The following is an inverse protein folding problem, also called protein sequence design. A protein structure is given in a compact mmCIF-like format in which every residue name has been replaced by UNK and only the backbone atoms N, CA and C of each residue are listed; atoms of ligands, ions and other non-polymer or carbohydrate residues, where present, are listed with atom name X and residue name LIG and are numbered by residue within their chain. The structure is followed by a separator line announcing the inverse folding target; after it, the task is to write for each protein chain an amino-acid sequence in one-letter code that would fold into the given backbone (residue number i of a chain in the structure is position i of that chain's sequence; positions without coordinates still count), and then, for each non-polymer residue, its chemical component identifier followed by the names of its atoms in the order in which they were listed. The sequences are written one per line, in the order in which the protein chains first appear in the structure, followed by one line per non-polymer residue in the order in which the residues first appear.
data_IF_972065634331
#
_entry.id   IF_972065634331
#
_cell.length_a   1.000
_cell.length_b   1.000
_cell.length_c   1.000
_cell.angle_alpha   90.00
_cell.angle_beta   90.00
_cell.angle_gamma   90.00
#
_symmetry.space_group_name_H-M   'P 1'
#
loop_
_entity.id
_entity.type
_entity.pdbx_description
1 polymer ?
#
# COMPACT_ATOMS: atom_id res chain seq x y z
N UNK A 1 -7.06 -13.17 -40.11
CA UNK A 1 -6.73 -12.87 -39.17
C UNK A 1 -7.23 -13.32 -37.74
N UNK A 2 -6.68 -13.33 -36.73
CA UNK A 2 -7.26 -13.15 -35.19
C UNK A 2 -8.06 -12.22 -35.02
N UNK A 3 -8.95 -12.05 -34.84
CA UNK A 3 -9.96 -11.29 -34.40
C UNK A 3 -9.70 -10.75 -32.31
N UNK A 4 -8.88 -9.97 -32.63
CA UNK A 4 -8.64 -9.63 -31.05
C UNK A 4 -9.49 -8.31 -30.75
N UNK A 5 -9.82 -8.74 -29.40
CA UNK A 5 -11.05 -7.51 -28.60
C UNK A 5 -10.34 -6.15 -28.38
N UNK A 6 -9.19 -6.04 -28.57
CA UNK A 6 -8.46 -4.46 -28.41
C UNK A 6 -8.93 -3.92 -29.51
N UNK A 7 -8.99 -2.42 -29.68
CA UNK A 7 -9.52 -1.36 -29.97
C UNK A 7 -8.42 -0.11 -30.41
N UNK A 8 -7.41 -0.40 -31.61
CA UNK A 8 -6.63 0.87 -31.92
C UNK A 8 -7.04 1.56 -32.29
N UNK A 9 -8.42 1.81 -32.88
CA UNK A 9 -9.00 3.45 -33.49
C UNK A 9 -9.16 4.26 -32.25
N UNK A 10 -9.89 3.77 -31.06
CA UNK A 10 -9.68 4.32 -30.12
C UNK A 10 -8.75 4.68 -29.08
N UNK A 11 -7.40 3.56 -29.25
CA UNK A 11 -6.01 3.90 -28.64
C UNK A 11 -5.62 5.11 -29.29
N UNK A 12 -5.43 5.32 -30.54
CA UNK A 12 -5.57 6.23 -31.43
C UNK A 12 -6.04 7.81 -30.98
N UNK A 13 -7.53 7.36 -30.93
CA UNK A 13 -7.86 9.13 -30.74
C UNK A 13 -7.52 9.56 -29.18
N UNK A 14 -7.42 8.37 -28.03
CA UNK A 14 -6.68 8.94 -27.01
C UNK A 14 -5.60 9.52 -26.97
N UNK A 15 -4.55 8.29 -27.67
CA UNK A 15 -3.30 9.58 -27.46
C UNK A 15 -3.47 10.67 -28.11
N UNK A 16 -4.20 11.41 -29.06
CA UNK A 16 -4.49 12.61 -30.22
C UNK A 16 -4.91 13.70 -29.02
N UNK A 17 -5.58 12.72 -28.05
CA UNK A 17 -6.59 13.89 -27.20
C UNK A 17 -5.38 14.12 -26.14
N UNK A 18 -4.96 13.14 -25.92
CA UNK A 18 -3.90 13.01 -24.51
C UNK A 18 -2.79 13.94 -24.54
N UNK A 19 -2.38 14.22 -25.74
CA UNK A 19 -0.79 15.13 -26.10
C UNK A 19 -1.53 16.12 -26.71
N UNK A 20 -2.65 17.07 -26.39
CA UNK A 20 -3.20 17.76 -27.65
C UNK A 20 -2.56 19.15 -26.78
N UNK A 21 -1.94 20.22 -27.42
CA UNK A 21 -1.61 20.84 -27.18
C UNK A 21 0.01 20.97 -25.82
N UNK A 22 0.97 20.05 -26.06
CA UNK A 22 1.21 19.37 -25.05
C UNK A 22 2.53 18.75 -26.30
N UNK A 23 3.57 19.74 -27.29
CA UNK A 23 4.20 18.45 -27.28
C UNK A 23 5.42 17.94 -27.23
N UNK A 24 5.99 18.20 -25.89
CA UNK A 24 6.93 17.76 -25.01
C UNK A 24 6.61 16.60 -24.43
N UNK A 25 5.68 16.13 -24.01
CA UNK A 25 4.85 15.52 -23.12
C UNK A 25 4.63 14.03 -24.39
N UNK A 26 5.88 12.81 -24.05
CA UNK A 26 6.08 12.10 -24.60
C UNK A 26 5.07 10.56 -23.36
N UNK A 27 3.95 9.78 -23.47
CA UNK A 27 3.17 8.99 -22.70
C UNK A 27 4.36 7.79 -22.42
N UNK A 28 4.62 7.37 -21.06
CA UNK A 28 4.90 6.04 -21.18
C UNK A 28 4.11 5.11 -21.49
N UNK A 29 4.19 4.54 -22.59
CA UNK A 29 3.46 3.70 -22.61
C UNK A 29 4.02 2.18 -22.47
N UNK A 30 3.57 1.14 -22.31
CA UNK A 30 4.53 -0.45 -22.29
C UNK A 30 3.01 -1.16 -22.60
N UNK A 31 3.96 -2.74 -22.89
CA UNK A 31 2.92 -3.63 -23.27
C UNK A 31 2.17 -4.80 -21.81
N UNK A 32 1.26 -4.67 -21.65
CA UNK A 32 0.45 -5.85 -20.93
C UNK A 32 0.08 -7.11 -21.88
N UNK A 33 -0.07 -8.30 -20.88
CA UNK A 33 -0.52 -9.07 -21.24
C UNK A 33 -1.74 -9.22 -22.05
N UNK A 34 -1.72 -10.68 -22.89
CA UNK A 34 -3.52 -10.01 -23.54
C UNK A 34 -4.20 -10.43 -22.73
N UNK A 35 -5.66 -9.92 -22.38
CA UNK A 35 -6.69 -10.35 -21.68
C UNK A 35 -6.65 -9.94 -20.21
N UNK A 36 -5.70 -9.15 -20.03
CA UNK A 36 -4.97 -8.92 -18.59
C UNK A 36 -4.24 -7.59 -18.31
N UNK A 37 -4.29 -7.18 -17.38
CA UNK A 37 -4.21 -6.25 -16.59
C UNK A 37 -2.31 -6.10 -16.08
N UNK A 38 -2.05 -7.45 -16.07
CA UNK A 38 -0.46 -7.74 -16.07
C UNK A 38 0.32 -6.57 -17.10
N UNK A 39 1.83 -6.07 -16.63
CA UNK A 39 2.62 -6.13 -17.26
C UNK A 39 3.66 -7.62 -17.94
N UNK A 40 3.85 -7.18 -18.82
CA UNK A 40 4.24 -8.20 -19.61
C UNK A 40 5.44 -9.01 -19.33
N UNK A 41 5.28 -10.50 -18.83
CA UNK A 41 6.12 -11.04 -17.57
C UNK A 41 7.55 -11.22 -17.93
N UNK A 42 8.32 -11.40 -19.08
CA UNK A 42 9.90 -11.05 -19.88
C UNK A 42 10.64 -9.96 -19.34
N UNK A 43 9.92 -8.63 -19.00
CA UNK A 43 10.32 -7.44 -18.84
C UNK A 43 9.80 -6.31 -17.99
N UNK A 44 10.57 -5.97 -16.95
CA UNK A 44 9.92 -5.29 -16.09
C UNK A 44 9.39 -4.00 -16.76
N UNK A 45 8.46 -3.48 -16.72
CA UNK A 45 7.43 -2.48 -17.33
C UNK A 45 8.25 -1.41 -17.53
N UNK A 46 8.76 -0.85 -15.93
CA UNK A 46 9.56 0.28 -16.18
C UNK A 46 10.74 0.53 -16.96
N UNK A 47 11.21 -0.59 -17.36
CA UNK A 47 12.25 -0.88 -18.64
C UNK A 47 11.83 -1.52 -20.09
N UNK A 48 10.53 -1.00 -20.15
CA UNK A 48 9.89 -1.84 -21.19
C UNK A 48 8.82 -0.58 -21.92
N UNK A 49 9.35 0.94 -21.89
CA UNK A 49 9.03 2.04 -22.52
C UNK A 49 8.65 1.63 -24.03
N UNK A 50 7.46 2.04 -24.56
CA UNK A 50 7.10 2.21 -25.76
C UNK A 50 6.71 3.26 -26.45
N UNK A 51 7.07 3.68 -27.78
CA UNK A 51 6.65 4.78 -28.67
C UNK A 51 5.01 4.54 -28.78
N UNK A 52 4.66 5.53 -28.96
CA UNK A 52 2.86 5.51 -29.55
C UNK A 52 3.12 4.77 -30.60
N UNK A 53 3.68 4.61 -31.50
CA UNK A 53 3.53 3.81 -32.89
C UNK A 53 3.97 2.37 -32.38
N UNK A 54 5.03 2.17 -31.69
CA UNK A 54 5.09 0.48 -31.50
C UNK A 54 4.19 0.20 -30.32
N UNK A 55 3.39 1.10 -28.91
CA UNK A 55 2.50 0.80 -28.74
C UNK A 55 0.73 0.03 -29.03
N UNK A 56 0.84 1.33 -30.42
CA UNK A 56 -0.34 0.98 -31.14
C UNK A 56 -0.27 -0.57 -32.24
N UNK A 57 0.97 -0.48 -32.34
CA UNK A 57 1.35 -2.04 -33.37
C UNK A 57 1.44 -3.21 -32.55
N UNK A 58 1.69 -3.12 -31.48
CA UNK A 58 1.66 -4.28 -30.27
C UNK A 58 -0.57 -4.33 -30.02
N UNK A 59 -0.80 -3.26 -30.08
CA UNK A 59 -2.39 -3.55 -29.60
C UNK A 59 -3.28 -3.88 -30.85
N UNK A 60 -2.89 -3.33 -32.47
CA UNK A 60 -3.21 -4.25 -33.19
C UNK A 60 -2.83 -6.12 -33.11
N UNK A 61 -2.05 -6.46 -32.51
CA UNK A 61 -1.96 -8.03 -32.15
C UNK A 61 -2.54 -8.10 -31.03
N UNK A 62 -3.54 -7.83 -30.75
CA UNK A 62 -4.30 -8.18 -29.06
C UNK A 62 -3.75 -7.95 -28.00
N UNK A 63 -2.29 -6.85 -27.82
CA UNK A 63 -1.60 -6.63 -26.46
C UNK A 63 -2.40 -5.75 -25.88
N UNK A 64 -2.72 -5.65 -24.78
CA UNK A 64 -3.12 -4.69 -24.05
C UNK A 64 -2.23 -3.13 -23.77
N UNK A 65 -2.73 -2.48 -23.51
CA UNK A 65 -1.25 -1.49 -23.66
C UNK A 65 -1.60 -0.57 -22.12
N UNK A 66 -0.48 -0.39 -21.11
CA UNK A 66 -0.22 0.24 -19.81
C UNK A 66 0.21 1.23 -20.46
N UNK A 67 -0.49 2.36 -19.41
CA UNK A 67 0.15 4.15 -19.60
C UNK A 67 0.41 4.12 -17.73
N UNK A 68 2.50 4.17 -18.12
CA UNK A 68 1.93 5.37 -16.45
C UNK A 68 2.45 6.54 -16.59
N UNK A 69 2.16 7.38 -15.24
CA UNK A 69 3.05 8.43 -14.95
C UNK A 69 4.32 8.07 -13.93
N UNK A 70 5.50 8.66 -14.63
CA UNK A 70 6.61 9.00 -13.86
C UNK A 70 6.90 9.86 -13.07
N UNK A 71 7.85 10.09 -12.63
CA UNK A 71 9.07 10.97 -11.55
C UNK A 71 9.57 11.91 -12.88
N UNK A 72 9.14 11.52 -14.05
CA UNK A 72 9.95 12.69 -14.92
C UNK A 72 9.14 13.34 -15.81
N UNK A 73 8.13 12.75 -16.46
CA UNK A 73 6.71 13.05 -16.62
C UNK A 73 6.20 14.21 -16.29
N UNK A 74 4.77 15.11 -16.32
CA UNK A 74 3.77 15.84 -15.85
C UNK A 74 2.57 14.81 -15.56
N UNK A 75 2.61 13.99 -15.99
CA UNK A 75 1.22 12.95 -16.07
C UNK A 75 0.75 13.06 -14.56
N UNK A 76 -0.64 12.99 -14.47
CA UNK A 76 -1.13 12.26 -13.25
C UNK A 76 -2.42 11.74 -13.74
N UNK A 77 -2.93 10.54 -13.20
CA UNK A 77 -4.08 9.69 -13.01
C UNK A 77 -4.72 9.82 -11.72
N UNK A 78 -6.18 10.20 -11.58
CA UNK A 78 -6.68 9.64 -10.76
C UNK A 78 -7.34 8.66 -11.62
N UNK A 79 -7.56 7.70 -10.61
CA UNK A 79 -8.05 6.24 -10.68
C UNK A 79 -9.12 6.27 -9.51
N UNK A 80 -10.74 6.76 -10.01
CA UNK A 80 -11.55 6.47 -9.72
C UNK A 80 -12.43 4.95 -9.38
N UNK A 81 -12.53 4.24 -8.09
CA UNK A 81 -13.19 3.40 -8.28
C UNK A 81 -14.63 4.21 -7.71
N UNK A 82 -15.19 4.17 -7.01
CA UNK A 82 -16.35 4.25 -6.43
C UNK A 82 -16.38 6.39 -6.37
N UNK A 83 -17.33 6.79 -7.70
CA UNK A 83 -17.81 8.03 -8.01
C UNK A 83 -18.42 8.44 -6.80
N UNK A 84 -19.53 7.40 -5.80
CA UNK A 84 -20.23 8.03 -5.09
C UNK A 84 -19.09 9.08 -3.82
N UNK A 85 -17.95 8.54 -3.81
CA UNK A 85 -17.20 8.69 -3.00
C UNK A 85 -16.23 10.17 -3.25
N UNK A 86 -16.19 10.09 -4.51
CA UNK A 86 -15.94 11.71 -5.58
C UNK A 86 -16.67 12.01 -6.37
N UNK A 87 -17.61 13.09 -5.57
CA UNK A 87 -18.43 13.32 -6.78
C UNK A 87 -18.16 14.30 -6.83
N UNK A 88 -17.13 15.21 -6.97
CA UNK A 88 -16.56 16.14 -7.80
C UNK A 88 -15.04 16.34 -8.35
N UNK A 89 -15.05 15.92 -9.09
CA UNK A 89 -13.68 16.13 -9.79
C UNK A 89 -13.12 17.37 -11.04
N UNK A 90 -12.36 17.80 -10.75
CA UNK A 90 -11.68 18.58 -11.85
C UNK A 90 -12.08 18.30 -13.26
N UNK A 91 -13.22 19.00 -14.53
CA UNK A 91 -13.09 18.38 -15.68
C UNK A 91 -11.48 18.04 -16.11
N UNK A 92 -11.89 16.85 -17.15
CA UNK A 92 -10.35 16.53 -17.80
C UNK A 92 -10.96 15.56 -19.10
N UNK A 93 -9.74 14.89 -19.80
CA UNK A 93 -9.64 13.60 -20.36
C UNK A 93 -10.13 12.36 -19.49
N UNK A 94 -11.31 11.97 -20.00
CA UNK A 94 -11.56 10.63 -18.83
C UNK A 94 -12.06 9.40 -19.94
N UNK A 95 -11.20 8.26 -18.73
CA UNK A 95 -11.72 6.78 -19.77
C UNK A 95 -12.62 5.87 -18.54
N UNK A 96 -13.53 5.51 -18.92
CA UNK A 96 -14.44 4.22 -18.44
C UNK A 96 -13.25 3.07 -18.20
N UNK A 97 -13.28 2.68 -17.25
CA UNK A 97 -12.69 1.30 -16.98
C UNK A 97 -13.62 0.08 -17.48
N UNK A 98 -12.72 -1.16 -17.18
CA UNK A 98 -13.54 -2.46 -18.13
C UNK A 98 -14.58 -3.03 -16.92
N UNK A 99 -14.97 -2.47 -15.48
CA UNK A 99 -15.90 -3.08 -15.24
C UNK A 99 -16.96 -1.51 -15.22
N UNK A 100 -17.01 -0.43 -16.19
CA UNK A 100 -17.68 0.12 -16.80
C UNK A 100 -18.31 1.56 -15.57
N UNK A 101 -18.30 0.98 -14.03
CA UNK A 101 -18.65 2.12 -13.07
C UNK A 101 -17.09 2.87 -12.40
N UNK A 102 -15.56 2.64 -12.73
CA UNK A 102 -14.49 3.05 -12.64
C UNK A 102 -14.60 4.25 -13.81
N UNK A 103 -13.60 5.21 -13.12
CA UNK A 103 -12.94 6.35 -14.52
C UNK A 103 -11.09 6.32 -13.73
N UNK A 104 -10.69 6.78 -15.03
CA UNK A 104 -9.54 7.30 -14.87
C UNK A 104 -9.63 8.47 -15.63
N UNK A 105 -9.03 9.58 -14.67
CA UNK A 105 -9.13 10.89 -15.25
C UNK A 105 -7.51 11.70 -15.50
N UNK A 106 -7.54 12.24 -16.47
CA UNK A 106 -6.05 12.49 -16.83
C UNK A 106 -5.57 13.88 -16.65
N UNK A 107 -4.84 13.89 -15.91
CA UNK A 107 -3.79 15.79 -15.73
C UNK A 107 -2.40 15.91 -15.83
N UNK A 108 -2.41 17.16 -16.58
CA UNK A 108 -0.94 17.49 -16.27
C UNK A 108 -0.65 18.20 -14.88
N UNK A 109 0.16 18.00 -14.05
CA UNK A 109 0.81 18.64 -13.44
C UNK A 109 1.55 20.07 -13.68
N UNK A 110 1.01 20.86 -12.57
CA UNK A 110 1.59 22.01 -12.90
C UNK A 110 3.19 22.03 -12.08
N UNK A 111 2.96 21.32 -10.78
CA UNK A 111 4.55 21.25 -10.70
C UNK A 111 4.52 20.22 -9.55
N UNK A 112 5.45 19.99 -8.64
CA UNK A 112 5.79 18.62 -8.62
C UNK A 112 4.73 18.64 -6.97
N UNK A 113 4.26 19.40 -6.57
CA UNK A 113 3.18 18.97 -6.07
C UNK A 113 2.09 18.10 -5.96
N UNK A 114 1.65 18.07 -7.08
CA UNK A 114 0.38 17.41 -7.60
C UNK A 114 0.99 16.10 -8.28
N UNK A 115 2.80 16.30 -7.92
CA UNK A 115 3.25 14.51 -8.43
C UNK A 115 3.30 13.57 -6.72
N UNK A 116 1.77 13.20 -6.36
CA UNK A 116 1.71 12.40 -5.41
C UNK A 116 0.97 11.24 -5.92
N UNK A 117 1.93 9.63 -4.86
CA UNK A 117 0.82 9.17 -5.24
C UNK A 117 0.10 8.83 -3.99
N UNK A 118 -1.26 8.35 -3.84
CA UNK A 118 -2.26 8.78 -2.62
C UNK A 118 -2.80 7.75 -3.18
N UNK A 119 -2.95 6.44 -2.25
CA UNK A 119 -4.02 5.82 -2.44
C UNK A 119 -5.36 5.98 -1.27
N UNK A 120 -6.55 6.28 -1.45
CA UNK A 120 -7.86 6.42 -0.46
C UNK A 120 -8.90 5.06 -0.57
N UNK A 121 -8.19 4.48 -0.24
CA UNK A 121 -8.95 2.63 0.05
C UNK A 121 -10.07 2.31 -0.92
N UNK A 122 -11.62 2.67 -0.77
CA UNK A 122 -12.43 2.70 -2.05
C UNK A 122 -12.78 3.49 -3.01
N UNK A 123 -12.23 4.59 -2.22
CA UNK A 123 -12.01 6.06 -3.42
C UNK A 123 -11.82 5.60 -4.97
N UNK A 124 -10.39 5.37 -4.69
CA UNK A 124 -9.21 4.56 -5.33
C UNK A 124 -8.35 5.62 -5.18
N UNK A 125 -7.17 5.59 -6.30
CA UNK A 125 -5.82 6.67 -6.29
C UNK A 125 -5.88 7.29 -7.12
N UNK A 126 -4.68 8.40 -6.45
CA UNK A 126 -3.86 8.99 -7.22
C UNK A 126 -2.47 8.55 -7.63
N UNK A 127 -2.68 8.32 -9.00
CA UNK A 127 -1.19 7.68 -9.51
C UNK A 127 -0.35 8.41 -10.51
N UNK A 128 0.72 8.94 -10.02
CA UNK A 128 1.42 9.87 -10.24
C UNK A 128 3.23 9.67 -10.65
N UNK A 129 3.73 8.73 -9.67
CA UNK A 129 4.93 8.29 -9.77
C UNK A 129 4.89 6.78 -10.16
N UNK A 130 5.58 6.07 -11.08
CA UNK A 130 5.44 4.67 -11.27
C UNK A 130 4.65 3.88 -10.89
N UNK A 131 3.61 4.62 -11.25
CA UNK A 131 2.09 3.77 -11.03
C UNK A 131 1.33 3.64 -12.48
N UNK A 132 0.52 3.43 -13.11
CA UNK A 132 -0.30 3.04 -14.07
C UNK A 132 -1.39 2.47 -14.31
N UNK A 133 -2.31 2.44 -14.87
CA UNK A 133 -3.58 2.18 -15.35
C UNK A 133 -3.08 1.62 -16.84
N UNK A 134 -4.42 1.21 -17.39
CA UNK A 134 -5.01 0.24 -18.88
C UNK A 134 -5.14 1.42 -19.77
N UNK A 135 -4.61 1.10 -20.69
CA UNK A 135 -4.96 2.80 -21.44
C UNK A 135 -6.18 1.82 -22.33
N UNK A 136 -6.77 2.81 -23.15
CA UNK A 136 -8.33 2.98 -23.93
C UNK A 136 -7.75 2.43 -24.73
N UNK A 137 -8.84 1.34 -25.18
CA UNK A 137 -8.38 0.18 -26.34
C UNK A 137 -8.11 -0.88 -26.32
N UNK A 138 -7.72 -0.88 -25.06
CA UNK A 138 -7.49 -2.44 -24.51
C UNK A 138 -8.92 -3.22 -23.87
N UNK A 139 -8.43 -4.36 -23.58
CA UNK A 139 -9.65 -5.25 -23.41
C UNK A 139 -9.27 -5.99 -22.22
N UNK A 140 -9.69 -6.64 -20.89
CA UNK A 140 -9.70 -7.44 -20.27
C UNK A 140 -10.86 -7.89 -19.38
N UNK A 141 -11.57 -9.25 -19.89
CA UNK A 141 -12.57 -9.68 -19.51
C UNK A 141 -13.03 -9.44 -17.98
N UNK A 142 -14.36 -9.53 -17.81
CA UNK A 142 -14.73 -9.91 -16.87
C UNK A 142 -16.06 -10.64 -16.41
N UNK A 143 -16.19 -11.37 -14.93
CA UNK A 143 -17.18 -12.54 -15.08
C UNK A 143 -18.49 -11.79 -14.94
N UNK A 144 -19.30 -13.05 -14.59
CA UNK A 144 -20.62 -12.70 -14.88
C UNK A 144 -21.21 -11.98 -13.65
N UNK A 145 -20.78 -12.57 -12.36
CA UNK A 145 -20.80 -11.35 -11.12
C UNK A 145 -20.93 -9.92 -11.60
N UNK A 146 -19.78 -9.65 -12.40
CA UNK A 146 -19.41 -8.49 -11.91
C UNK A 146 -20.07 -7.81 -13.51
N UNK A 147 -20.73 -8.17 -14.28
CA UNK A 147 -21.26 -7.70 -15.81
C UNK A 147 -22.59 -6.87 -14.91
N UNK A 148 -23.57 -8.44 -13.94
CA UNK A 148 -24.83 -8.14 -13.79
C UNK A 148 -24.59 -6.85 -12.42
N UNK A 149 -23.35 -6.47 -12.13
CA UNK A 149 -22.86 -5.54 -11.09
C UNK A 149 -23.18 -3.90 -12.24
N UNK A 150 -22.91 -3.81 -13.31
CA UNK A 150 -22.96 -2.86 -14.29
C UNK A 150 -24.34 -2.65 -14.41
N UNK A 151 -24.31 -1.27 -15.09
CA UNK A 151 -25.56 -0.47 -15.47
C UNK A 151 -26.13 -0.91 -16.91
N UNK A 152 -27.09 -1.89 -17.47
CA UNK A 152 -27.63 -2.94 -18.55
C UNK A 152 -26.99 -1.59 -19.68
N UNK A 153 -26.94 -0.87 -19.84
CA UNK A 153 -26.61 0.04 -21.18
C UNK A 153 -24.88 -0.22 -21.37
N UNK A 154 -24.04 -0.54 -20.84
CA UNK A 154 -22.86 -0.18 -20.19
C UNK A 154 -22.50 -1.96 -20.59
N UNK A 155 -23.55 -2.90 -20.45
CA UNK A 155 -22.99 -4.87 -20.27
C UNK A 155 -22.75 -4.65 -21.59
N UNK A 156 -22.54 -4.68 -23.12
CA UNK A 156 -22.21 -5.21 -24.09
C UNK A 156 -20.58 -3.86 -24.13
N UNK A 157 -20.12 -3.00 -23.59
CA UNK A 157 -18.98 -3.06 -23.30
C UNK A 157 -18.21 -3.26 -22.27
N UNK A 158 -18.64 -4.27 -21.18
CA UNK A 158 -17.81 -5.14 -20.48
C UNK A 158 -16.64 -5.66 -20.82
N UNK A 159 -15.91 -4.93 -19.96
CA UNK A 159 -14.23 -5.53 -20.00
C UNK A 159 -13.44 -4.29 -20.96
N UNK A 160 -14.08 -3.62 -21.80
CA UNK A 160 -13.29 -2.29 -22.93
C UNK A 160 -13.16 -1.46 -21.69
N UNK A 161 -11.60 -0.94 -21.84
CA UNK A 161 -11.14 0.48 -21.60
C UNK A 161 -11.27 0.95 -22.78
N UNK A 162 -12.24 2.32 -22.52
CA UNK A 162 -12.80 3.65 -23.62
C UNK A 162 -12.48 4.65 -22.96
N UNK A 163 -12.62 5.72 -24.09
CA UNK A 163 -12.83 6.99 -23.63
C UNK A 163 -14.17 7.21 -23.34
N UNK A 164 -14.42 7.72 -22.30
CA UNK A 164 -15.69 8.52 -21.20
C UNK A 164 -16.09 9.74 -22.30
N UNK A 165 -14.78 10.76 -22.67
CA UNK A 165 -15.83 11.90 -23.60
C UNK A 165 -14.24 12.71 -23.86
N UNK A 166 -14.27 13.55 -24.98
CA UNK A 166 -13.05 13.84 -25.38
C UNK A 166 -12.52 15.61 -25.43
N UNK A 167 -12.93 15.77 -23.78
CA UNK A 167 -12.03 17.29 -23.14
C UNK A 167 -10.60 16.83 -23.39
N UNK A 168 -9.95 18.36 -23.35
CA UNK A 168 -8.87 18.47 -23.44
C UNK A 168 -8.37 17.87 -21.84
N UNK A 169 -7.09 17.38 -21.98
CA UNK A 169 -6.76 17.35 -21.15
C UNK A 169 -5.76 18.35 -20.07
N UNK A 170 -6.69 18.69 -18.56
CA UNK A 170 -6.55 19.86 -17.82
C UNK A 170 -5.43 19.76 -16.92
N UNK A 171 -4.76 21.27 -16.74
CA UNK A 171 -3.56 21.21 -15.46
C UNK A 171 -4.11 20.82 -14.13
N UNK A 172 -3.16 20.65 -13.30
CA UNK A 172 -3.88 20.61 -12.02
C UNK A 172 -2.47 20.91 -11.00
N UNK A 173 -3.16 21.10 -9.78
CA UNK A 173 -2.03 21.38 -8.74
C UNK A 173 -3.08 20.72 -7.56
N UNK A 174 -2.32 20.65 -6.34
CA UNK A 174 -2.64 19.83 -4.86
C UNK A 174 -4.05 20.15 -4.45
N UNK A 175 -4.17 21.44 -4.69
CA UNK A 175 -5.81 22.11 -4.36
C UNK A 175 -6.87 21.07 -4.58
N UNK A 176 -6.37 21.41 -6.55
CA UNK A 176 -7.36 20.30 -6.93
C UNK A 176 -7.75 19.41 -6.82
N UNK A 177 -6.89 18.09 -6.01
CA UNK A 177 -7.54 17.55 -5.33
C UNK A 177 -8.69 16.88 -5.11
N UNK A 178 -9.13 15.88 -5.39
CA UNK A 178 -10.39 16.22 -4.64
C UNK A 178 -10.74 15.87 -3.14
N UNK A 179 -11.21 16.12 -1.89
CA UNK A 179 -11.11 16.21 -0.56
C UNK A 179 -10.80 14.89 -0.13
N UNK A 180 -11.23 13.79 -0.36
CA UNK A 180 -11.30 12.55 0.43
C UNK A 180 -9.91 11.91 -0.18
N UNK A 181 -9.17 12.47 -1.17
CA UNK A 181 -7.49 12.07 -1.57
C UNK A 181 -6.58 13.09 -0.71
N UNK A 182 -7.24 14.23 -0.57
CA UNK A 182 -6.17 15.19 0.45
C UNK A 182 -6.55 14.67 1.98
N UNK A 183 -7.32 14.28 2.43
CA UNK A 183 -7.87 13.94 3.93
C UNK A 183 -6.59 12.60 3.96
N UNK A 184 -6.81 11.93 3.29
CA UNK A 184 -5.82 10.18 3.09
C UNK A 184 -4.33 10.78 3.02
N UNK A 185 -4.09 12.24 2.12
CA UNK A 185 -2.53 12.62 2.30
C UNK A 185 -2.31 13.00 3.84
N UNK A 186 -2.99 14.06 4.40
CA UNK A 186 -3.23 14.38 5.59
C UNK A 186 -2.81 13.44 6.79
N UNK A 187 -3.87 12.30 6.82
CA UNK A 187 -3.86 11.31 7.50
C UNK A 187 -2.55 10.69 7.91
N UNK A 188 -2.06 10.17 6.01
CA UNK A 188 -0.35 9.51 6.19
C UNK A 188 0.48 10.62 6.67
N UNK A 189 0.55 11.52 5.81
CA UNK A 189 1.67 12.37 6.67
C UNK A 189 1.65 12.97 7.63
N UNK A 190 0.83 12.93 8.87
CA UNK A 190 0.83 12.95 10.47
C UNK A 190 1.26 11.30 10.55
N UNK A 191 0.91 10.28 10.23
CA UNK A 191 1.80 9.42 10.65
C UNK A 191 2.79 9.11 10.52
N UNK A 192 4.05 9.09 9.73
CA UNK A 192 4.65 9.53 9.10
C UNK A 192 5.66 10.62 9.95
N UNK A 193 5.32 11.66 9.62
CA UNK A 193 5.67 12.68 10.73
C UNK A 193 6.31 12.55 12.01
N UNK A 194 4.87 12.25 12.77
CA UNK A 194 5.42 11.01 13.74
C UNK A 194 6.20 10.06 13.98
N UNK A 195 6.83 8.96 13.09
CA UNK A 195 7.71 7.91 12.98
C UNK A 195 8.93 8.66 12.71
N UNK A 196 8.76 10.13 12.26
CA UNK A 196 9.85 10.13 11.96
C UNK A 196 10.39 11.28 13.57
N UNK A 197 9.83 11.60 13.67
CA UNK A 197 9.74 12.68 14.92
C UNK A 197 10.46 11.42 16.22
N UNK A 198 9.85 10.66 16.31
CA UNK A 198 9.87 9.54 17.41
C UNK A 198 11.12 8.80 17.09
N UNK A 199 11.98 8.78 15.48
CA UNK A 199 13.00 8.21 15.80
C UNK A 199 14.28 9.54 15.78
N UNK A 200 13.99 10.03 15.46
CA UNK A 200 15.05 11.42 15.99
C UNK A 200 14.93 11.67 17.27
N UNK A 201 14.08 11.65 18.20
CA UNK A 201 14.02 11.99 19.24
C UNK A 201 14.50 10.97 20.17
N UNK A 202 14.81 9.56 19.62
CA UNK A 202 14.76 8.78 20.39
C UNK A 202 16.37 8.45 21.23
N UNK A 203 16.09 8.49 22.32
CA UNK A 203 17.21 8.15 23.12
C UNK A 203 18.09 6.68 23.02
N UNK A 204 19.26 6.34 22.89
CA UNK A 204 19.75 5.24 22.77
C UNK A 204 19.06 4.38 23.83
N UNK A 205 18.84 3.04 23.88
CA UNK A 205 17.84 2.54 25.42
C UNK A 205 19.64 1.58 25.45
N UNK A 206 20.26 1.60 26.24
CA UNK A 206 21.83 1.02 27.02
C UNK A 206 20.96 -0.79 26.36
N UNK A 207 22.27 -1.44 25.75
CA UNK A 207 21.50 -2.87 26.01
C UNK A 207 22.16 -4.02 26.95
N UNK A 208 20.88 -3.91 27.99
CA UNK A 208 21.10 -5.20 28.88
C UNK A 208 21.58 -6.49 28.74
N UNK A 209 22.92 -7.20 29.01
CA UNK A 209 23.12 -8.10 29.16
C UNK A 209 21.88 -8.85 29.63
N UNK A 210 21.15 -10.05 28.85
CA UNK A 210 19.62 -10.77 29.09
C UNK A 210 19.55 -11.57 27.70
N UNK A 211 18.92 -12.35 27.95
CA UNK A 211 18.15 -13.23 27.19
C UNK A 211 17.39 -12.26 26.21
N UNK A 212 17.82 -12.18 24.71
CA UNK A 212 16.59 -11.77 23.97
C UNK A 212 15.84 -12.34 23.58
N UNK A 213 14.62 -11.40 23.43
CA UNK A 213 13.00 -12.55 23.32
C UNK A 213 13.11 -12.55 21.27
N UNK A 214 12.59 -13.66 21.21
CA UNK A 214 12.68 -14.28 19.69
C UNK A 214 12.03 -13.54 18.66
N UNK A 215 10.77 -12.76 18.94
CA UNK A 215 9.96 -11.75 18.65
C UNK A 215 10.87 -10.93 18.11
N UNK A 216 12.13 -10.45 18.31
CA UNK A 216 13.25 -9.71 17.22
C UNK A 216 13.67 -10.48 15.94
N UNK A 217 13.33 -11.89 15.93
CA UNK A 217 14.04 -12.35 14.94
C UNK A 217 13.31 -13.25 14.05
N UNK A 218 12.07 -12.77 14.49
CA UNK A 218 10.76 -13.12 13.12
C UNK A 218 10.71 -12.68 12.14
N UNK A 219 10.63 -13.18 11.32
CA UNK A 219 10.87 -12.62 9.62
C UNK A 219 9.15 -12.46 8.89
N UNK A 220 8.53 -11.83 8.11
CA UNK A 220 7.48 -11.93 7.79
C UNK A 220 7.12 -13.31 7.04
N UNK A 221 7.85 -14.27 6.51
CA UNK A 221 7.91 -15.53 6.54
C UNK A 221 7.28 -16.56 7.72
N UNK A 222 7.37 -16.10 9.13
CA UNK A 222 7.20 -16.48 10.22
C UNK A 222 5.94 -16.18 10.29
N UNK A 223 5.44 -14.69 10.17
CA UNK A 223 4.08 -14.35 10.83
C UNK A 223 3.20 -14.27 9.85
N UNK A 224 3.40 -14.19 8.47
CA UNK A 224 2.78 -13.55 7.36
C UNK A 224 2.30 -15.31 6.32
N UNK A 225 3.35 -16.51 6.54
CA UNK A 225 3.42 -17.73 6.05
C UNK A 225 3.83 -17.13 4.73
N UNK A 226 3.94 -16.32 3.67
CA UNK A 226 4.51 -16.10 2.36
C UNK A 226 6.13 -15.64 2.62
N UNK A 227 6.58 -16.55 1.77
CA UNK A 227 8.42 -16.64 1.91
C UNK A 227 8.12 -15.75 0.47
N UNK A 228 9.72 -15.39 0.58
CA UNK A 228 10.20 -14.43 -0.50
C UNK A 228 9.84 -14.67 -2.36
N UNK A 229 8.56 -13.56 -2.06
CA UNK A 229 8.24 -14.16 -3.59
C UNK A 229 9.19 -13.34 -5.20
N UNK A 230 10.34 -13.11 -4.90
CA UNK A 230 11.05 -11.62 -5.80
C UNK A 230 10.65 -10.88 -6.62
N UNK A 231 9.29 -10.37 -5.34
CA UNK A 231 8.37 -8.71 -6.00
C UNK A 231 7.55 -9.65 -6.90
N UNK A 232 7.16 -10.93 -6.85
CA UNK A 232 6.38 -11.27 -7.69
C UNK A 232 4.60 -10.76 -6.71
N UNK A 233 3.84 -10.53 -7.48
CA UNK A 233 2.78 -10.14 -6.71
C UNK A 233 1.83 -11.44 -6.50
N UNK A 234 1.03 -11.34 -5.07
CA UNK A 234 0.35 -12.61 -4.64
C UNK A 234 -0.78 -12.04 -3.88
N UNK A 235 -1.76 -12.78 -3.65
CA UNK A 235 -2.66 -12.59 -3.00
C UNK A 235 -2.29 -12.09 -1.21
N UNK A 236 -2.69 -11.12 -0.73
CA UNK A 236 -2.38 -10.43 0.63
C UNK A 236 -3.29 -11.52 1.39
N UNK A 237 -2.87 -11.95 2.83
CA UNK A 237 -3.64 -12.37 4.11
C UNK A 237 -4.66 -12.08 4.21
N UNK A 238 -5.99 -12.79 4.84
CA UNK A 238 -6.96 -12.24 5.18
C UNK A 238 -6.83 -11.93 6.31
N UNK A 239 -5.66 -12.04 7.43
CA UNK A 239 -5.88 -11.44 8.62
C UNK A 239 -5.43 -9.64 8.72
N UNK A 240 -5.14 -9.77 7.56
CA UNK A 240 -4.97 -8.12 7.27
C UNK A 240 -5.72 -7.26 6.57
N UNK A 241 -6.31 -7.72 5.58
CA UNK A 241 -7.28 -7.49 4.67
C UNK A 241 -7.65 -7.81 3.60
N UNK A 242 -6.84 -9.09 3.48
CA UNK A 242 -7.44 -9.69 1.97
C UNK A 242 -6.90 -9.27 0.82
N UNK A 243 -7.17 -9.90 -0.55
CA UNK A 243 -7.36 -9.63 -1.66
C UNK A 243 -8.65 -9.88 -2.64
N UNK A 244 -9.08 -8.80 -3.49
CA UNK A 244 -10.05 -9.13 -4.33
C UNK A 244 -9.42 -9.55 -5.52
N UNK A 245 -8.23 -9.02 -5.92
CA UNK A 245 -7.86 -9.59 -7.40
C UNK A 245 -6.63 -10.57 -7.08
N UNK A 246 -6.21 -11.19 -5.89
CA UNK A 246 -5.65 -11.94 -5.67
C UNK A 246 -3.59 -11.76 -5.92
N UNK A 247 -3.99 -9.86 -5.94
CA UNK A 247 -2.37 -9.48 -6.49
C UNK A 247 -2.12 -8.11 -5.41
N UNK A 248 -2.13 -8.54 -4.28
CA UNK A 248 -2.04 -6.72 -2.80
C UNK A 248 -0.83 -6.78 -2.67
N UNK A 249 -0.16 -7.98 -2.35
CA UNK A 249 1.00 -8.19 -2.05
C UNK A 249 2.31 -8.70 -2.60
N UNK A 250 3.58 -8.53 -2.02
CA UNK A 250 4.63 -9.13 -2.64
C UNK A 250 5.62 -9.30 -1.47
N UNK A 251 6.35 -10.27 -1.19
CA UNK A 251 7.04 -9.90 0.09
C UNK A 251 8.52 -10.17 -0.64
N UNK A 252 9.87 -9.33 -0.66
CA UNK A 252 10.97 -9.31 -0.52
C UNK A 252 12.10 -8.84 0.15
N UNK A 253 13.11 -9.34 0.13
CA UNK A 253 13.82 -8.44 1.19
C UNK A 253 13.64 -8.74 2.77
N UNK A 254 12.97 -9.30 2.81
CA UNK A 254 12.52 -10.07 4.41
C UNK A 254 11.46 -8.92 4.66
N UNK A 255 10.90 -7.97 3.66
CA UNK A 255 9.25 -6.96 3.91
C UNK A 255 8.04 -7.44 3.36
N UNK A 256 7.26 -7.29 3.86
CA UNK A 256 6.10 -7.63 3.12
C UNK A 256 5.35 -6.59 2.24
N UNK A 257 5.23 -6.08 1.34
CA UNK A 257 4.79 -4.84 0.92
C UNK A 257 3.28 -5.25 0.00
N UNK A 258 2.44 -3.98 0.58
CA UNK A 258 1.04 -4.13 0.20
C UNK A 258 1.24 -2.98 -0.45
N UNK A 259 0.87 -3.04 -1.78
CA UNK A 259 0.31 -2.51 -3.16
C UNK A 259 -0.93 -1.67 -3.34
N UNK A 260 -2.30 -1.99 -2.15
CA UNK A 260 -3.57 -1.38 -1.73
C UNK A 260 -3.01 -0.26 -0.89
N UNK A 261 -2.07 -0.31 0.28
CA UNK A 261 -1.86 0.64 1.03
C UNK A 261 -0.36 1.64 0.54
N UNK A 262 0.07 1.18 -0.12
CA UNK A 262 1.26 1.53 -0.11
C UNK A 262 2.13 1.67 0.90
N UNK A 263 2.29 0.53 1.77
CA UNK A 263 3.06 0.25 2.70
C UNK A 263 3.66 -0.77 2.93
N UNK A 264 4.55 -0.70 3.29
CA UNK A 264 5.83 -2.01 4.03
C UNK A 264 5.62 -2.92 4.62
N UNK A 265 5.71 -4.03 5.17
CA UNK A 265 5.44 -4.49 6.90
C UNK A 265 6.57 -5.04 7.00
N UNK A 266 7.40 -5.01 8.30
CA UNK A 266 7.72 -6.18 8.52
C UNK A 266 7.69 -6.85 9.82
N UNK A 267 7.88 -8.21 10.07
CA UNK A 267 7.58 -9.32 11.39
C UNK A 267 6.76 -8.74 12.33
N UNK A 268 7.25 -7.24 12.82
CA UNK A 268 7.20 -7.05 14.21
C UNK A 268 5.82 -5.73 13.68
N UNK A 269 5.53 -5.05 12.85
CA UNK A 269 4.61 -4.07 11.94
C UNK A 269 3.75 -4.89 11.45
N UNK A 270 3.63 -6.12 11.11
CA UNK A 270 2.68 -7.38 10.75
C UNK A 270 2.04 -7.26 11.91
N UNK A 271 2.39 -8.06 13.24
CA UNK A 271 2.18 -8.37 13.78
C UNK A 271 1.05 -7.70 14.65
N UNK A 272 1.76 -6.06 14.76
CA UNK A 272 1.28 -4.98 15.44
C UNK A 272 -0.09 -4.74 15.01
N UNK A 273 -0.45 -5.20 13.61
CA UNK A 273 -1.81 -5.32 13.25
C UNK A 273 -2.31 -6.39 13.53
N UNK A 274 -2.12 -7.40 13.66
CA UNK A 274 -2.64 -8.77 13.79
C UNK A 274 -3.31 -8.44 15.44
N UNK A 275 -2.56 -8.05 16.43
CA UNK A 275 -2.85 -7.56 17.45
C UNK A 275 -3.97 -6.22 17.45
N UNK A 276 -4.31 -5.65 16.03
CA UNK A 276 -5.55 -4.96 16.81
C UNK A 276 -4.99 -3.84 17.20
N UNK A 277 -3.50 -3.11 17.13
CA UNK A 277 -3.27 -2.14 17.46
C UNK A 277 -3.26 -0.68 16.39
N UNK A 278 -3.17 -1.48 14.95
CA UNK A 278 -2.76 -0.58 14.48
C UNK A 278 -3.67 -0.71 13.00
N UNK A 279 -3.75 -0.31 12.16
CA UNK A 279 -4.08 -0.43 10.34
C UNK A 279 -2.90 -0.64 9.62
N UNK A 280 -3.77 -1.79 8.83
CA UNK A 280 -2.28 -1.78 7.25
C UNK A 280 -1.21 -0.47 7.16
N UNK A 281 -2.22 0.74 6.85
CA UNK A 281 -1.83 2.05 6.74
C UNK A 281 -0.88 2.49 8.00
N UNK A 282 -1.16 2.82 9.31
CA UNK A 282 -0.65 3.37 9.83
C UNK A 282 0.47 2.22 10.82
N UNK A 283 0.55 0.84 10.10
CA UNK A 283 1.14 0.49 10.85
C UNK A 283 2.87 0.15 9.91
N UNK A 284 2.53 -0.20 8.89
CA UNK A 284 3.77 -0.17 8.08
C UNK A 284 4.35 1.57 7.83
N UNK A 285 5.39 1.12 7.01
CA UNK A 285 6.47 1.82 7.15
C UNK A 285 6.71 2.39 5.09
N UNK A 286 5.84 3.73 4.23
CA UNK A 286 5.40 4.10 3.37
C UNK A 286 6.24 3.39 2.22
N UNK A 287 6.09 2.88 1.30
CA UNK A 287 6.27 2.78 -0.06
C UNK A 287 7.76 3.93 -0.42
N UNK A 288 8.79 3.79 -0.04
CA UNK A 288 10.00 4.80 -0.36
C UNK A 288 10.21 6.31 1.36
N UNK A 289 9.49 5.31 2.37
CA UNK A 289 9.46 5.83 3.12
C UNK A 289 10.37 5.44 4.05
N UNK A 290 10.75 5.65 5.48
CA UNK A 290 12.45 5.74 6.03
C UNK A 290 12.20 4.56 7.19
N UNK A 291 10.91 5.36 8.40
CA UNK A 291 10.49 4.66 9.27
C UNK A 291 9.02 3.81 9.38
N UNK A 292 9.15 2.63 9.94
CA UNK A 292 7.59 2.16 10.30
C UNK A 292 6.91 2.73 11.25
N UNK A 293 5.24 3.26 10.93
CA UNK A 293 4.46 3.39 11.80
C UNK A 293 4.68 2.48 13.34
N UNK A 294 4.42 1.82 13.06
CA UNK A 294 4.15 0.35 14.38
C UNK A 294 5.60 1.04 15.21
N UNK A 295 5.13 1.14 16.61
CA UNK A 295 6.53 1.71 17.09
C UNK A 295 7.20 0.95 18.10
N UNK A 296 7.89 -0.03 17.70
CA UNK A 296 8.81 -1.29 18.13
C UNK A 296 9.39 -0.60 19.78
N UNK A 297 9.60 0.57 20.37
CA UNK A 297 10.27 0.93 21.35
C UNK A 297 9.27 1.56 22.59
N UNK A 298 8.12 1.45 22.14
CA UNK A 298 6.56 1.37 22.91
C UNK A 298 6.47 0.00 23.90
N UNK A 299 6.22 0.75 24.95
CA UNK A 299 6.10 -0.38 26.06
C UNK A 299 4.75 -1.00 25.65
N UNK A 300 3.58 -0.61 25.60
CA UNK A 300 2.60 -1.22 25.45
C UNK A 300 2.30 -1.86 24.61
N UNK A 301 2.59 -1.08 22.81
CA UNK A 301 3.09 -1.72 21.87
C UNK A 301 3.33 -2.87 21.73
N UNK A 302 4.87 -3.19 22.12
CA UNK A 302 5.95 -4.53 22.47
C UNK A 302 4.76 -5.14 23.39
N UNK A 303 4.67 -5.07 24.52
CA UNK A 303 3.40 -5.93 25.46
C UNK A 303 2.83 -6.73 24.57
N UNK A 304 1.51 -6.01 23.76
CA UNK A 304 0.53 -6.61 23.13
C UNK A 304 1.28 -7.15 22.25
N UNK A 305 1.87 -7.20 21.20
CA UNK A 305 2.95 -7.67 19.90
C UNK A 305 3.54 -8.79 20.55
N UNK A 306 4.13 -9.04 21.70
CA UNK A 306 4.91 -10.22 21.84
C UNK A 306 3.38 -11.23 23.21
N UNK A 307 2.42 -10.55 23.51
CA UNK A 307 1.49 -11.35 24.11
C UNK A 307 0.78 -12.27 22.76
N UNK A 308 0.13 -11.32 21.96
CA UNK A 308 -0.19 -11.95 20.45
C UNK A 308 0.65 -12.94 19.80
N UNK A 309 1.88 -12.80 19.58
CA UNK A 309 2.82 -13.62 19.31
C UNK A 309 3.38 -15.12 19.90
N UNK A 310 3.10 -15.05 21.33
CA UNK A 310 2.94 -16.05 21.82
C UNK A 310 1.86 -16.81 22.17
N UNK A 311 0.36 -16.43 22.27
CA UNK A 311 -0.87 -16.47 22.19
C UNK A 311 -0.95 -17.28 20.35
N UNK A 312 -0.39 -17.00 19.37
CA UNK A 312 -0.59 -17.59 18.49
C UNK A 312 0.92 -18.98 18.16
N UNK A 313 1.82 -19.03 19.33
CA UNK A 313 2.52 -19.71 19.24
C UNK A 313 3.59 -19.42 18.10
N UNK A 314 4.12 -18.08 17.86
CA UNK A 314 5.18 -18.02 17.14
C UNK A 314 6.40 -17.73 18.04
N UNK A 315 5.71 -17.67 19.00
CA UNK A 315 7.21 -17.90 20.43
C UNK A 315 7.37 -18.98 21.20
N UNK A 316 8.53 -19.20 21.49
CA UNK A 316 8.65 -20.70 22.74
C UNK A 316 7.80 -19.55 23.61
N UNK A 317 7.39 -21.01 24.73
CA UNK A 317 6.52 -20.64 25.60
C UNK A 317 7.56 -20.13 27.19
N UNK A 318 8.80 -20.41 26.85
CA UNK A 318 9.74 -19.44 27.32
C UNK A 318 10.68 -18.67 27.03
N UNK A 319 9.84 -17.92 25.98
CA UNK A 319 10.46 -16.95 25.65
C UNK A 319 10.22 -15.51 26.46
N UNK A 320 11.23 -14.92 26.72
CA UNK A 320 11.38 -13.73 27.71
C UNK A 320 10.82 -12.52 27.29
N UNK A 321 10.04 -11.90 27.85
CA UNK A 321 9.21 -10.82 27.66
C UNK A 321 10.14 -9.69 27.44
N UNK A 322 10.00 -8.25 26.12
CA UNK A 322 10.89 -7.62 26.21
C UNK A 322 11.03 -6.39 27.10
N UNK A 323 12.05 -5.86 27.82
CA UNK A 323 12.04 -4.94 29.34
C UNK A 323 10.91 -3.96 29.00
N UNK A 324 10.66 -3.39 27.80
CA UNK A 324 10.05 -2.23 27.52
C UNK A 324 8.34 -2.55 28.12
N UNK A 325 8.30 -4.01 27.61
CA UNK A 325 6.61 -4.74 27.53
C UNK A 325 6.42 -4.86 29.35
N UNK A 326 8.06 -5.27 29.89
CA UNK A 326 7.83 -5.90 31.36
C UNK A 326 7.92 -4.23 32.02
N UNK A 327 8.28 -3.16 31.69
CA UNK A 327 8.38 -1.95 32.06
C UNK A 327 6.72 -1.45 32.11
N UNK A 328 6.26 -1.62 30.72
CA UNK A 328 4.70 -1.32 30.80
C UNK A 328 3.59 -2.04 32.03
N UNK A 329 3.98 -3.14 31.62
CA UNK A 329 2.92 -4.10 32.74
C UNK A 329 3.65 -3.95 34.08
N UNK A 330 4.34 -3.63 34.82
CA UNK A 330 4.57 -3.25 35.71
C UNK A 330 4.15 -1.39 36.01
N UNK A 331 4.07 -0.61 35.13
CA UNK A 331 3.32 0.60 35.64
C UNK A 331 2.05 0.24 35.30
N UNK A 332 1.56 -0.15 34.62
CA UNK A 332 -0.27 -0.56 34.31
C UNK A 332 -0.65 -1.55 35.86
N UNK A 333 0.29 -2.39 36.04
CA UNK A 333 -0.40 -2.84 38.10
C UNK A 333 0.04 -1.99 38.51
N UNK A 334 0.52 -1.16 38.49
CA UNK A 334 0.95 0.28 39.41
C UNK A 334 1.87 -0.69 40.99
N UNK A 335 2.76 -1.29 39.79
CA UNK A 335 3.65 -2.07 40.34
C UNK A 335 5.05 -0.84 41.07
N UNK A 336 5.44 -0.02 39.54
CA UNK A 336 6.29 1.07 40.06
C UNK A 336 5.41 2.54 39.29
N UNK A 337 6.11 3.56 40.13
CA UNK A 337 5.51 4.60 38.97
C UNK A 337 6.00 5.51 37.56
N UNK A 338 5.15 5.48 36.96
CA UNK A 338 6.19 6.00 35.45
C UNK A 338 6.85 7.18 35.37
N UNK A 339 6.84 7.90 36.29
CA UNK A 339 7.75 9.17 36.51
C UNK A 339 9.32 8.86 36.73
N UNK A 340 9.12 7.86 37.70
CA UNK A 340 10.45 7.18 38.63
C UNK A 340 11.10 6.37 37.42
N UNK A 341 10.12 5.39 36.69
CA UNK A 341 11.09 4.34 35.42
C UNK A 341 11.45 5.79 33.99
N UNK A 342 10.66 6.60 33.97
CA UNK A 342 11.36 7.57 32.69
C UNK A 342 12.71 8.06 33.38
N UNK A 343 12.73 8.21 34.26
CA UNK A 343 14.25 8.84 35.08
C UNK A 343 15.07 7.36 34.84
N UNK A 344 14.73 6.57 35.39
CA UNK A 344 15.93 5.94 35.42
C UNK A 344 16.14 4.68 34.25
N UNK A 345 15.05 4.61 33.39
CA UNK A 345 14.72 3.36 32.28
C UNK A 345 14.88 1.98 32.98
N UNK A 346 14.62 2.04 33.76
CA UNK A 346 14.86 0.23 34.43
C UNK A 346 14.00 0.43 36.00
N UNK A 347 13.72 -0.84 35.97
CA UNK A 347 12.86 -1.18 37.33
C UNK A 347 13.91 -1.93 38.36
N UNK A 348 13.66 -1.46 39.65
CA UNK A 348 14.07 -2.35 40.85
C UNK A 348 14.31 -3.85 40.32
N UNK A 349 15.39 -4.12 41.55
CA UNK A 349 15.51 -5.59 41.71
C UNK A 349 14.05 -6.17 42.90
N UNK A 350 13.17 -5.35 43.49
CA UNK A 350 12.07 -5.66 44.27
C UNK A 350 11.10 -5.37 43.40
N UNK A 351 10.82 -4.59 42.65
CA UNK A 351 9.96 -4.11 41.34
C UNK A 351 9.84 -5.17 40.19
N UNK A 352 11.51 -5.61 39.82
CA UNK A 352 11.27 -6.48 38.96
C UNK A 352 10.85 -8.22 39.05
N UNK A 353 10.90 -8.08 40.36
CA UNK A 353 10.47 -9.57 41.13
C UNK A 353 9.02 -9.84 41.28
N UNK A 354 8.39 -8.86 41.83
CA UNK A 354 7.20 -8.36 42.22
C UNK A 354 6.02 -8.13 41.00
N UNK A 355 6.56 -7.68 39.60
CA UNK A 355 5.85 -7.60 38.33
C UNK A 355 6.14 -9.11 37.90
N UNK A 356 7.29 -10.05 38.01
CA UNK A 356 6.86 -11.38 37.51
C UNK A 356 5.88 -12.49 38.36
N UNK A 357 6.07 -12.18 39.81
CA UNK A 357 5.30 -12.69 40.78
C UNK A 357 3.50 -12.58 40.18
N UNK A 358 3.66 -11.26 40.09
CA UNK A 358 1.76 -10.96 39.67
C UNK A 358 1.30 -11.29 37.91
N UNK A 359 2.70 -11.40 37.23
CA UNK A 359 2.50 -12.34 36.22
C UNK A 359 2.40 -13.66 36.02
N UNK A 360 2.60 -13.79 37.25
CA UNK A 360 2.29 -15.78 37.29
C UNK A 360 0.90 -15.57 37.92
N UNK A 361 0.55 -14.97 38.69
CA UNK A 361 -0.78 -15.28 39.50
C UNK A 361 -1.51 -15.06 38.56
N UNK A 362 -1.64 -14.28 37.51
CA UNK A 362 -2.20 -13.61 36.36
C UNK A 362 -2.59 -14.41 34.98
N UNK A 363 -1.48 -16.18 35.31
CA UNK A 363 -1.25 -17.22 34.31
C UNK A 363 -0.38 -16.51 32.87
N UNK A 364 0.82 -15.51 33.16
CA UNK A 364 1.38 -15.14 32.00
C UNK A 364 2.51 -15.90 32.68
N UNK A 365 3.12 -16.35 31.54
CA UNK A 365 4.80 -16.37 31.50
C UNK A 365 5.48 -15.73 30.99
N UNK A 366 6.02 -15.17 31.37
CA UNK A 366 7.29 -13.74 31.17
C UNK A 366 8.42 -14.44 30.67
N UNK A 367 9.07 -16.07 30.57
CA UNK A 367 10.02 -16.56 30.18
C UNK A 367 11.63 -15.36 31.00
N UNK A 368 11.26 -14.83 32.42
CA UNK A 368 12.43 -14.41 33.20
C UNK A 368 12.21 -15.39 34.36
N UNK A 369 13.48 -15.14 34.87
CA UNK A 369 13.83 -15.76 36.34
C UNK A 369 14.14 -14.39 36.95
#
# INVERSE_FOLDING_TARGET
MEAYNTNPEEFSKFHKLLTKGIPEFQPYYFPLNRNSKDPWERVSWKKNRKTFNEALFLMKRGYNIGIAATDTDPLVIIDVDDMSQVPEIKPTLQTTSRKRIGRHNYFIAENKEAKKNIAANSAGEIRSVWQYVVAPGSFVPCNEEAIKKMPEEERDNAGRYSLNNTLPVSKITFEDFPEVYKEAYKARTIVDTKATIRHLTRKPVNSYEGSKSALWDLTISDVAGICDTGGKRVPMPSEIHGSETGKNCSVSQGLLHCWRHEVTHNAFSYLAVLAGLYTCESAGMQHGGKYFGADSQDGETVFKVWQYAKNSRLLPENDPIPLKALIYYAIEKKICNKEKVSKECKLTSIEYRVTLAVAKTEGLNFGRK
#
